data_IF_537161934675
#
_entry.id   IF_537161934675
#
_cell.length_a   1.000
_cell.length_b   1.000
_cell.length_c   1.000
_cell.angle_alpha   90.00
_cell.angle_beta   90.00
_cell.angle_gamma   90.00
#
_symmetry.space_group_name_H-M   'P 1'
#
loop_
_entity.id
_entity.type
_entity.pdbx_description
1 polymer ?
#
# COMPACT_ATOMS: atom_id res chain seq x y z
N UNK A 1 -1.02 -10.01 9.07
CA UNK A 1 -1.93 -8.60 8.54
C UNK A 1 -3.84 -8.26 9.40
N UNK A 2 -3.74 -7.49 9.39
CA UNK A 2 -5.59 -7.34 9.72
C UNK A 2 -6.28 -6.97 8.32
N UNK A 3 -6.99 -7.57 8.57
CA UNK A 3 -8.34 -7.74 7.46
C UNK A 3 -9.65 -7.60 7.56
N UNK A 4 -10.05 -6.46 7.22
CA UNK A 4 -11.35 -6.14 7.55
C UNK A 4 -12.39 -7.30 6.93
N UNK A 5 -13.90 -8.06 7.58
CA UNK A 5 -14.22 -9.27 7.21
C UNK A 5 -14.59 -9.10 5.62
N UNK A 6 -14.72 -7.70 5.31
CA UNK A 6 -15.45 -7.74 3.35
C UNK A 6 -14.22 -8.33 2.82
N UNK A 7 -13.31 -8.29 2.94
CA UNK A 7 -11.80 -7.77 2.64
C UNK A 7 -10.69 -9.05 2.59
N UNK A 8 -11.38 -10.30 3.35
CA UNK A 8 -10.54 -11.63 3.64
C UNK A 8 -10.29 -11.90 2.09
N UNK A 9 -8.69 -13.02 1.92
CA UNK A 9 -8.28 -13.43 1.12
C UNK A 9 -9.11 -14.12 0.53
N UNK A 10 -9.61 -15.13 1.42
CA UNK A 10 -10.29 -16.44 0.76
C UNK A 10 -11.93 -15.87 -0.03
N UNK A 11 -12.43 -14.43 0.39
CA UNK A 11 -13.06 -14.07 -0.28
C UNK A 11 -13.67 -12.97 -1.05
N UNK A 12 -12.32 -12.99 -1.55
CA UNK A 12 -12.06 -12.08 -2.46
C UNK A 12 -12.06 -12.66 -3.74
N UNK A 13 -12.72 -11.47 -4.48
CA UNK A 13 -12.44 -12.08 -6.35
C UNK A 13 -10.58 -11.61 -7.26
N UNK A 14 -10.17 -11.03 -6.47
CA UNK A 14 -8.64 -10.70 -6.85
C UNK A 14 -7.80 -10.58 -5.41
N UNK A 15 -6.86 -11.47 -5.21
CA UNK A 15 -6.09 -11.14 -4.35
C UNK A 15 -4.40 -11.00 -4.61
N UNK A 16 -3.57 -10.40 -4.53
CA UNK A 16 -2.02 -10.05 -4.73
C UNK A 16 -1.31 -10.03 -3.28
N UNK A 17 -0.42 -10.38 -3.50
CA UNK A 17 0.95 -10.46 -2.15
C UNK A 17 2.04 -10.44 -2.79
N UNK A 18 2.26 -9.58 -2.23
CA UNK A 18 4.29 -9.32 -2.78
C UNK A 18 5.08 -9.12 -1.69
N UNK A 19 6.73 -9.35 -1.47
CA UNK A 19 7.46 -9.68 -0.16
C UNK A 19 9.06 -9.14 -0.80
N UNK A 20 9.69 -8.21 0.52
CA UNK A 20 10.82 -8.10 -0.24
C UNK A 20 11.68 -8.19 1.32
N UNK A 21 12.54 -7.89 1.49
CA UNK A 21 13.47 -7.96 2.21
C UNK A 21 14.33 -6.73 2.12
N UNK A 22 14.31 -5.51 3.10
CA UNK A 22 14.87 -4.66 2.74
C UNK A 22 15.55 -4.00 4.01
N UNK A 23 17.37 -3.92 4.46
CA UNK A 23 18.56 -3.65 4.67
C UNK A 23 18.17 -2.19 5.83
N UNK A 24 17.13 -1.80 6.31
CA UNK A 24 16.64 -0.29 6.97
C UNK A 24 15.66 -0.98 8.33
N UNK A 25 16.34 -0.31 9.21
CA UNK A 25 14.95 -0.68 10.19
C UNK A 25 13.82 -0.15 9.98
N UNK A 26 12.93 -1.04 10.65
CA UNK A 26 11.14 -0.59 10.13
C UNK A 26 10.68 1.17 10.05
N UNK A 27 11.00 1.47 11.70
CA UNK A 27 10.52 3.07 11.61
C UNK A 27 11.22 3.93 10.11
N UNK A 28 12.42 3.59 9.93
CA UNK A 28 12.51 4.00 8.44
C UNK A 28 11.70 3.26 7.29
N UNK A 29 11.69 2.98 7.07
CA UNK A 29 10.49 2.23 6.28
C UNK A 29 9.04 2.80 6.39
N UNK A 30 8.58 2.79 7.15
CA UNK A 30 7.55 2.96 7.96
C UNK A 30 7.21 4.46 7.72
N UNK A 31 8.44 5.45 7.94
CA UNK A 31 8.47 6.65 7.37
C UNK A 31 8.49 7.55 5.78
N UNK A 32 8.43 6.15 5.24
CA UNK A 32 8.44 6.24 3.72
C UNK A 32 7.03 6.12 3.35
N UNK A 33 6.60 4.98 3.96
CA UNK A 33 5.38 4.25 3.82
C UNK A 33 4.47 5.23 3.56
N UNK A 34 4.27 5.53 4.84
CA UNK A 34 3.03 6.75 5.36
C UNK A 34 3.42 8.45 4.73
N UNK A 35 4.06 8.41 4.26
CA UNK A 35 4.56 9.92 3.15
C UNK A 35 3.91 10.07 2.15
N UNK A 36 2.49 9.97 2.20
CA UNK A 36 1.93 9.40 0.60
C UNK A 36 1.99 10.53 -0.11
N UNK A 37 1.80 11.94 0.22
CA UNK A 37 2.47 13.03 -0.60
C UNK A 37 3.54 12.86 -1.38
N UNK A 38 4.85 12.25 -0.89
CA UNK A 38 5.85 12.13 -1.52
C UNK A 38 5.77 10.81 -2.48
N UNK A 39 4.65 9.94 -2.52
CA UNK A 39 4.98 8.94 -2.93
C UNK A 39 5.07 8.86 -5.02
N UNK A 40 4.60 10.12 -5.22
CA UNK A 40 4.75 10.27 -6.92
C UNK A 40 6.61 10.78 -7.22
N UNK A 41 7.16 10.61 -5.98
CA UNK A 41 8.54 11.15 -6.04
C UNK A 41 9.36 10.02 -6.76
N UNK A 42 9.28 8.32 -6.02
CA UNK A 42 9.73 7.62 -5.87
C UNK A 42 9.28 6.42 -6.54
N UNK A 43 7.85 6.54 -6.41
CA UNK A 43 6.91 5.23 -6.71
C UNK A 43 6.48 5.56 -8.24
N UNK A 44 6.59 5.50 -9.73
CA UNK A 44 5.85 5.88 -11.04
C UNK A 44 4.91 5.25 -11.10
N UNK A 45 3.61 4.57 -10.36
CA UNK A 45 2.07 4.30 -10.29
C UNK A 45 1.59 4.98 -9.48
N UNK A 46 2.46 5.99 -8.54
CA UNK A 46 1.09 7.01 -8.01
C UNK A 46 1.22 8.44 -8.21
N UNK A 47 0.35 8.98 -8.69
CA UNK A 47 0.31 10.84 -9.02
C UNK A 47 -0.75 10.92 -8.41
N UNK A 48 -0.83 12.32 -8.30
CA UNK A 48 -2.13 13.40 -7.58
C UNK A 48 -2.60 13.23 -6.45
N UNK A 49 -1.49 12.93 -5.41
CA UNK A 49 -2.06 12.69 -3.45
C UNK A 49 -2.76 13.51 -3.71
N UNK A 50 -3.65 13.80 -3.03
CA UNK A 50 -4.26 14.79 -2.38
C UNK A 50 -5.58 14.63 -0.91
N UNK A 51 -4.97 14.99 0.05
CA UNK A 51 -5.69 14.69 1.23
C UNK A 51 -7.13 15.23 1.12
N UNK A 52 -7.87 14.81 1.41
CA UNK A 52 -9.29 15.33 1.57
C UNK A 52 -9.93 15.46 3.03
N UNK A 53 -9.14 14.37 4.16
CA UNK A 53 -9.09 14.45 5.34
C UNK A 53 -7.57 14.25 5.88
N UNK A 54 -7.19 15.21 7.21
CA UNK A 54 -5.67 14.69 7.56
C UNK A 54 -4.84 16.05 7.17
N UNK A 55 -4.05 15.73 7.63
CA UNK A 55 -2.85 16.64 7.26
C UNK A 55 -1.34 16.09 6.83
N UNK A 56 -1.47 16.77 5.53
CA UNK A 56 -0.12 16.32 4.48
C UNK A 56 1.26 16.40 5.20
N UNK A 57 2.30 15.78 5.14
CA UNK A 57 2.73 15.08 3.82
C UNK A 57 2.54 13.65 4.28
N UNK A 58 1.90 13.32 5.46
CA UNK A 58 1.71 12.21 6.24
C UNK A 58 0.50 11.55 6.38
N UNK A 59 0.46 10.02 5.92
CA UNK A 59 -1.33 9.25 6.69
C UNK A 59 -1.10 9.24 7.86
N UNK A 60 -1.83 8.94 8.85
CA UNK A 60 -2.77 9.17 10.51
C UNK A 60 -4.04 8.53 9.86
N UNK A 61 -4.06 7.84 11.24
CA UNK A 61 -5.93 7.37 11.61
C UNK A 61 -6.55 8.02 10.60
N UNK A 62 -7.87 7.47 9.81
CA UNK A 62 -9.01 8.25 9.45
C UNK A 62 -8.48 9.25 8.63
N UNK A 63 -6.80 8.73 8.01
CA UNK A 63 -6.53 9.90 6.63
C UNK A 63 -7.52 9.71 5.30
N UNK A 64 -8.12 10.84 5.01
CA UNK A 64 -8.78 10.30 3.34
C UNK A 64 -8.19 10.83 2.35
N UNK A 65 -7.92 10.23 1.46
CA UNK A 65 -6.83 10.99 0.71
C UNK A 65 -7.48 10.18 -1.17
N UNK A 66 -7.22 11.19 -1.73
CA UNK A 66 -7.58 10.84 -3.57
C UNK A 66 -6.35 11.10 -4.06
N UNK A 67 -5.88 10.03 -5.56
CA UNK A 67 -4.61 9.95 -6.00
C UNK A 67 -4.92 9.15 -7.00
N UNK A 68 -4.31 8.96 -8.07
CA UNK A 68 -4.16 8.12 -9.31
C UNK A 68 -3.04 6.96 -9.13
N UNK A 69 -3.88 5.88 -8.97
CA UNK A 69 -2.62 4.41 -9.11
C UNK A 69 -3.25 3.72 -10.56
N UNK A 70 -2.36 2.56 -11.20
CA UNK A 70 -2.70 1.79 -12.22
C UNK A 70 -3.69 2.72 -13.32
N UNK A 71 -3.29 4.00 -13.38
CA UNK A 71 -4.44 4.58 -14.16
C UNK A 71 -5.58 4.76 -13.78
N UNK A 72 -6.23 4.97 -12.36
CA UNK A 72 -7.34 4.69 -12.19
C UNK A 72 -7.07 6.40 -11.06
N UNK A 73 -8.41 6.99 -11.16
CA UNK A 73 -8.39 7.73 -9.62
C UNK A 73 -9.16 6.93 -8.81
N UNK A 74 -8.68 7.02 -7.24
CA UNK A 74 -8.86 6.19 -6.31
C UNK A 74 -9.58 6.91 -5.16
N UNK A 75 -10.57 6.64 -4.42
CA UNK A 75 -10.68 7.83 -2.90
C UNK A 75 -10.24 6.72 -2.01
N UNK A 76 -9.16 6.71 -0.79
CA UNK A 76 -8.85 5.62 0.15
C UNK A 76 -9.00 6.28 1.53
N UNK A 77 -9.19 5.51 2.08
CA UNK A 77 -9.08 6.12 3.90
C UNK A 77 -8.72 4.94 4.27
N UNK A 78 -7.43 5.39 5.70
CA UNK A 78 -6.50 4.65 6.62
C UNK A 78 -7.76 4.00 7.67
N UNK A 79 -7.67 3.01 7.41
CA UNK A 79 -8.03 1.87 8.65
C UNK A 79 -7.63 1.35 9.60
N UNK A 80 -6.34 0.82 9.19
CA UNK A 80 -5.45 -0.04 10.06
C UNK A 80 -4.13 1.09 10.44
N UNK A 81 -3.96 1.59 11.34
CA UNK A 81 -2.60 2.30 11.61
C UNK A 81 -1.78 2.22 12.45
N UNK A 82 -1.51 1.06 12.63
CA UNK A 82 0.12 0.28 13.52
C UNK A 82 1.57 0.86 13.73
N UNK A 83 1.93 1.49 14.10
CA UNK A 83 3.56 2.14 13.80
C UNK A 83 4.15 1.54 14.78
N UNK A 84 5.14 1.16 13.97
CA UNK A 84 5.87 1.27 12.72
C UNK A 84 5.75 -0.18 12.12
N UNK A 85 4.79 -1.01 12.24
CA UNK A 85 4.33 -2.15 11.85
C UNK A 85 3.02 -2.61 10.78
N UNK A 86 1.90 -2.01 10.73
CA UNK A 86 0.83 -2.17 10.27
C UNK A 86 0.06 -0.90 9.54
N UNK A 87 -0.12 -1.15 8.51
CA UNK A 87 -0.62 0.02 7.50
C UNK A 87 -1.83 -0.62 6.71
N UNK A 88 -3.10 0.05 6.37
CA UNK A 88 -3.92 -0.37 5.67
C UNK A 88 -5.10 0.35 5.35
N UNK A 89 -5.35 0.94 4.18
CA UNK A 89 -6.48 1.61 3.66
C UNK A 89 -7.45 0.69 2.97
N UNK A 90 -8.88 1.27 2.51
CA UNK A 90 -9.79 0.52 2.06
C UNK A 90 -9.51 1.82 0.55
N UNK A 91 -9.87 1.13 -0.60
CA UNK A 91 -9.98 1.83 -1.85
C UNK A 91 -11.57 2.12 -2.70
N UNK A 92 -11.91 2.65 -2.50
CA UNK A 92 -13.38 3.16 -3.30
C UNK A 92 -12.90 3.88 -4.97
N UNK A 93 -13.87 3.14 -6.06
CA UNK A 93 -13.59 3.79 -7.47
C UNK A 93 -14.69 2.94 -8.51
N UNK A 94 -14.23 2.30 -9.69
CA UNK A 94 -14.78 1.58 -10.02
C UNK A 94 -14.86 -0.15 -9.48
N UNK A 95 -14.34 -0.28 -8.56
CA UNK A 95 -14.27 -1.70 -7.41
C UNK A 95 -14.02 -1.35 -5.97
N UNK A 96 -14.13 -1.53 -5.33
CA UNK A 96 -13.53 -1.64 -3.86
C UNK A 96 -12.69 -2.88 -3.52
N UNK A 97 -11.90 -2.31 -2.96
CA UNK A 97 -10.54 -3.17 -2.46
C UNK A 97 -9.75 -2.55 -0.92
N UNK A 98 -9.18 -3.19 -0.18
CA UNK A 98 -8.44 -3.74 0.65
C UNK A 98 -6.72 -3.15 0.22
N UNK A 99 -5.85 -2.43 0.89
CA UNK A 99 -4.68 -2.47 0.43
C UNK A 99 -3.97 -2.36 1.51
N UNK A 100 -3.06 -3.43 2.54
CA UNK A 100 -1.97 -3.66 3.56
C UNK A 100 -1.13 -3.64 3.38
N UNK A 101 -0.19 -3.03 4.44
CA UNK A 101 1.10 -3.51 4.55
C UNK A 101 1.37 -3.89 5.73
N UNK A 102 2.09 -4.98 6.07
CA UNK A 102 3.25 -5.48 7.38
C UNK A 102 4.60 -5.48 7.27
N UNK A 103 4.95 -4.74 7.93
CA UNK A 103 6.60 -4.60 8.08
C UNK A 103 7.19 -5.68 9.17
N UNK A 104 8.05 -6.28 9.75
CA UNK A 104 8.18 -7.16 10.10
C UNK A 104 9.71 -7.29 10.78
N UNK A 105 10.57 -6.61 11.95
CA UNK A 105 11.90 -7.04 11.83
C UNK A 105 12.36 -7.96 11.84
N UNK A 106 13.80 -8.30 10.49
CA UNK A 106 14.29 -9.44 10.71
C UNK A 106 15.66 -9.73 12.10
N UNK A 107 15.32 -8.95 13.08
CA UNK A 107 16.19 -9.28 13.69
C UNK A 107 17.71 -8.97 13.45
N UNK A 108 18.22 -8.19 12.54
CA UNK A 108 20.01 -8.10 12.18
C UNK A 108 19.84 -6.52 11.86
N UNK A 109 18.38 -5.83 12.03
CA UNK A 109 18.56 -4.07 12.30
C UNK A 109 18.13 -3.99 10.70
N UNK A 110 17.36 -4.60 9.85
CA UNK A 110 16.68 -4.99 8.66
C UNK A 110 15.00 -5.34 8.62
N UNK A 111 14.31 -5.31 8.06
CA UNK A 111 13.05 -5.47 8.31
C UNK A 111 12.38 -6.35 6.70
N UNK A 112 11.93 -7.62 6.86
CA UNK A 112 10.37 -8.34 5.80
C UNK A 112 9.21 -7.00 5.74
N UNK A 113 9.17 -6.79 4.40
CA UNK A 113 7.51 -5.92 4.20
C UNK A 113 6.96 -6.46 3.58
N UNK A 114 5.56 -7.11 3.84
CA UNK A 114 4.46 -7.68 3.04
C UNK A 114 3.23 -6.51 2.65
N UNK A 115 2.81 -6.51 1.44
CA UNK A 115 1.96 -6.14 0.67
C UNK A 115 1.21 -6.50 0.30
N UNK A 116 -0.18 -6.70 0.34
CA UNK A 116 -1.36 -7.60 0.00
C UNK A 116 -2.57 -6.59 -0.21
N UNK A 117 -2.86 -7.09 -1.34
CA UNK A 117 -4.49 -6.33 -1.93
C UNK A 117 -5.04 -7.67 -2.13
N UNK A 118 -6.95 -7.01 -1.59
CA UNK A 118 -7.98 -7.55 -1.95
C UNK A 118 -8.82 -6.82 -2.87
N UNK A 119 -9.22 -7.44 -3.72
CA UNK A 119 -10.29 -6.38 -4.71
C UNK A 119 -11.31 -7.63 -4.86
N UNK A 120 -12.66 -6.39 -4.40
CA UNK A 120 -14.23 -7.05 -4.87
C UNK A 120 -14.70 -6.18 -5.94
N UNK A 121 -16.11 -6.81 -6.16
CA UNK A 121 -17.01 -6.41 -7.60
C UNK A 121 -17.19 -6.87 -8.59
N UNK A 122 -17.76 -6.70 -9.60
CA UNK A 122 -17.95 -7.09 -11.05
C UNK A 122 -17.10 -6.88 -11.90
N UNK A 123 -16.25 -5.72 -11.41
CA UNK A 123 -14.94 -5.94 -12.94
C UNK A 123 -13.79 -6.95 -12.44
N UNK A 124 -13.52 -6.64 -10.66
CA UNK A 124 -12.64 -7.74 -10.26
C UNK A 124 -12.66 -9.35 -10.63
N UNK A 125 -13.99 -9.70 -10.78
CA UNK A 125 -14.72 -10.86 -10.82
C UNK A 125 -14.46 -11.70 -12.09
N UNK A 126 -14.39 -10.89 -13.54
CA UNK A 126 -14.89 -10.96 -14.59
C UNK A 126 -13.89 -10.43 -14.61
N UNK A 127 -12.81 -9.73 -14.66
CA UNK A 127 -11.35 -9.42 -15.19
C UNK A 127 -9.88 -9.96 -14.43
N UNK A 128 -10.34 -10.99 -13.42
CA UNK A 128 -9.14 -11.44 -12.41
C UNK A 128 -7.54 -12.15 -13.18
N UNK A 129 -8.16 -12.51 -14.36
CA UNK A 129 -6.92 -13.18 -14.61
C UNK A 129 -5.98 -11.86 -15.21
N UNK A 130 -6.41 -10.67 -15.49
CA UNK A 130 -5.75 -10.01 -16.48
C UNK A 130 -5.25 -8.71 -15.00
N UNK A 131 -6.10 -8.11 -13.79
CA UNK A 131 -6.11 -7.86 -12.79
C UNK A 131 -5.03 -8.09 -11.58
N UNK A 132 -5.32 -9.89 -11.49
CA UNK A 132 -3.78 -10.17 -10.48
C UNK A 132 -2.63 -9.87 -10.95
N UNK A 133 -2.28 -10.33 -12.22
CA UNK A 133 -0.92 -10.03 -13.04
C UNK A 133 -0.55 -8.50 -12.99
N UNK A 134 -1.25 -7.53 -13.09
CA UNK A 134 -1.20 -6.31 -13.21
C UNK A 134 -0.87 -5.74 -12.04
N UNK A 135 -1.86 -6.40 -10.99
CA UNK A 135 -1.62 -6.20 -9.51
C UNK A 135 0.14 -6.37 -8.83
N UNK A 136 0.46 -7.34 -9.30
CA UNK A 136 1.61 -8.30 -8.66
C UNK A 136 2.68 -7.48 -9.22
N UNK A 137 2.65 -7.05 -10.30
CA UNK A 137 4.05 -6.54 -11.13
C UNK A 137 3.78 -4.87 -10.08
N UNK A 138 2.66 -4.22 -10.16
CA UNK A 138 2.85 -3.03 -9.99
C UNK A 138 2.91 -3.28 -8.02
N UNK A 139 2.50 -4.00 -7.57
CA UNK A 139 3.29 -3.63 -6.13
C UNK A 139 4.64 -4.59 -6.24
N UNK A 140 5.22 -5.33 -6.65
CA UNK A 140 6.33 -5.06 -6.84
C UNK A 140 7.61 -4.25 -6.96
N UNK A 141 7.04 -3.89 -8.11
CA UNK A 141 7.56 -2.24 -8.24
C UNK A 141 7.89 -1.14 -7.35
N UNK A 142 6.69 -1.43 -6.35
CA UNK A 142 6.63 -0.25 -5.38
C UNK A 142 7.09 -0.99 -4.05
N UNK A 143 7.45 -2.20 -3.67
CA UNK A 143 8.07 -2.81 -2.96
C UNK A 143 9.64 -2.17 -3.41
N UNK A 144 10.05 -3.16 -4.00
CA UNK A 144 11.59 -2.17 -4.85
C UNK A 144 11.85 -1.01 -4.62
N UNK A 145 10.77 -0.07 -5.19
CA UNK A 145 11.14 1.38 -4.78
C UNK A 145 10.89 2.01 -3.69
N UNK A 146 10.51 1.09 -2.40
CA UNK A 146 10.37 1.47 -1.04
C UNK A 146 11.66 1.12 -0.12
N UNK A 147 12.05 0.08 -1.08
CA UNK A 147 13.50 -0.46 -1.03
C UNK A 147 14.55 0.27 -0.97
N UNK A 148 14.65 0.62 -2.45
CA UNK A 148 15.61 1.64 -2.69
C UNK A 148 15.50 2.73 -1.83
N UNK A 149 14.80 3.74 -1.50
CA UNK A 149 14.71 4.90 -0.85
C UNK A 149 15.17 4.76 0.61
N UNK A 150 14.03 3.59 1.68
CA UNK A 150 14.74 2.99 2.77
C UNK A 150 15.57 3.01 3.13
N UNK A 151 16.41 1.76 2.15
CA UNK A 151 17.87 2.06 2.42
C UNK A 151 18.87 3.12 1.81
N UNK A 152 18.86 4.61 1.40
CA UNK A 152 19.07 5.43 1.05
C UNK A 152 19.42 6.18 2.14
N UNK A 153 18.24 6.33 3.29
CA UNK A 153 18.60 7.64 4.22
C UNK A 153 17.09 7.33 4.40
N UNK A 154 16.76 8.34 5.33
CA UNK A 154 15.41 9.16 5.88
C UNK A 154 14.73 9.89 4.92
N UNK A 155 13.32 9.80 4.60
CA UNK A 155 12.40 10.82 4.28
C UNK A 155 12.91 12.20 4.80
N UNK A 156 13.23 13.08 3.41
CA UNK A 156 13.30 14.75 4.08
C UNK A 156 12.13 15.28 4.16
#
# INVERSE_FOLDING_TARGET
>A
MKWPAEFEPDNSSVYARNEIAIAAPPERVWRWLIRAAKWPEWYSNSANVNFSRGNPPDLAPDTEFRWKTFGATVLSRVIVFEPPRELGWDAHGMLSAYHGWLIEPDGGGGCRVITEECQNGLVPKLAWWYLRPMLERGHQNWVESLKRVAEGGDPS
#
